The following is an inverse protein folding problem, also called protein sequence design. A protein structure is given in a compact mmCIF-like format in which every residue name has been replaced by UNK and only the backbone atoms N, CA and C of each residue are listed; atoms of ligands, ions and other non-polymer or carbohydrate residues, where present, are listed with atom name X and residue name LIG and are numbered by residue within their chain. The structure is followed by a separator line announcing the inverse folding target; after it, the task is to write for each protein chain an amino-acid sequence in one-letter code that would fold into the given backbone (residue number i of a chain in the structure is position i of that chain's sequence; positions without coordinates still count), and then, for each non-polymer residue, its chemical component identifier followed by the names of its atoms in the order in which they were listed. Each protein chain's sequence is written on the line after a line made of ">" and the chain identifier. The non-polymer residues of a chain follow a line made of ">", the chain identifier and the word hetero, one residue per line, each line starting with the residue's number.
data_IF_993625309736
#
_entry.id   IF_993625309736
#
_cell.length_a   1.000
_cell.length_b   1.000
_cell.length_c   1.000
_cell.angle_alpha   90.00
_cell.angle_beta   90.00
_cell.angle_gamma   90.00
#
_symmetry.space_group_name_H-M   'P 1'
#
loop_
_entity.id
_entity.type
_entity.pdbx_description
1 polymer ?
#
# COMPACT_ATOMS: atom_id res chain seq x y z
N UNK A 1 25.32 -27.98 -15.56
CA UNK A 1 25.41 -29.68 -15.33
C UNK A 1 25.76 -29.01 -13.27
N UNK A 2 25.27 -29.90 -12.44
CA UNK A 2 25.81 -29.44 -10.97
C UNK A 2 26.75 -30.04 -10.75
N UNK A 3 27.36 -29.82 -9.98
CA UNK A 3 28.89 -30.61 -9.62
C UNK A 3 28.46 -31.95 -8.27
N UNK A 4 29.03 -33.05 -8.79
CA UNK A 4 28.80 -34.50 -7.91
C UNK A 4 28.74 -34.14 -6.36
N UNK A 5 29.57 -33.35 -5.72
CA UNK A 5 30.07 -33.06 -4.46
C UNK A 5 29.22 -32.39 -3.83
N UNK A 6 27.89 -31.35 -4.54
CA UNK A 6 27.00 -30.66 -4.07
C UNK A 6 25.40 -31.61 -3.70
N UNK A 7 25.48 -32.67 -4.67
CA UNK A 7 24.51 -33.51 -5.03
C UNK A 7 24.64 -34.58 -3.18
N UNK A 8 25.59 -34.76 -3.36
CA UNK A 8 26.27 -35.78 -2.01
C UNK A 8 25.77 -35.06 -0.79
N UNK A 9 25.94 -33.81 -0.59
CA UNK A 9 26.22 -32.97 0.60
C UNK A 9 24.30 -32.96 0.93
N UNK A 10 23.89 -32.63 -0.22
CA UNK A 10 22.10 -32.25 0.26
C UNK A 10 21.48 -33.62 0.63
N UNK A 11 21.99 -34.63 0.90
CA UNK A 11 21.58 -35.79 1.60
C UNK A 11 21.81 -36.40 3.16
N UNK A 12 23.11 -35.68 3.27
CA UNK A 12 23.24 -35.66 4.88
C UNK A 12 22.54 -35.28 5.34
N UNK A 13 22.62 -34.13 5.13
CA UNK A 13 21.87 -32.72 5.80
C UNK A 13 20.49 -32.66 5.58
N UNK A 14 19.08 -33.23 6.82
CA UNK A 14 17.83 -32.66 6.29
C UNK A 14 18.11 -31.51 6.79
N UNK A 15 16.97 -30.44 5.68
CA UNK A 15 16.65 -28.75 6.13
C UNK A 15 16.03 -29.04 7.33
N UNK A 16 15.83 -28.21 8.57
CA UNK A 16 15.35 -28.31 9.66
C UNK A 16 13.98 -26.83 9.56
N UNK A 17 14.12 -26.51 8.55
CA UNK A 17 12.71 -26.04 7.82
C UNK A 17 12.20 -26.61 6.72
N UNK A 18 11.17 -26.89 6.42
CA UNK A 18 11.00 -27.00 4.63
C UNK A 18 9.75 -26.03 4.54
N UNK A 19 10.10 -25.83 3.41
CA UNK A 19 9.09 -24.25 3.12
C UNK A 19 8.07 -25.09 2.29
N UNK A 20 6.78 -24.55 2.78
CA UNK A 20 5.44 -25.11 1.58
C UNK A 20 5.65 -25.13 0.35
N UNK A 21 5.17 -25.54 -0.41
CA UNK A 21 5.16 -26.10 -2.09
C UNK A 21 4.23 -24.78 -2.03
N UNK A 22 4.77 -23.91 -2.95
CA UNK A 22 4.00 -22.96 -3.81
C UNK A 22 3.21 -22.92 -4.93
N UNK A 23 2.74 -24.45 -5.01
CA UNK A 23 1.60 -25.16 -5.79
C UNK A 23 0.72 -25.56 -5.07
N UNK A 24 1.29 -25.86 -3.63
CA UNK A 24 0.12 -26.82 -3.11
C UNK A 24 -1.30 -26.13 -2.86
N UNK A 25 -2.81 -26.56 -2.80
CA UNK A 25 -3.86 -25.79 -2.51
C UNK A 25 -3.98 -24.88 -1.15
N UNK A 26 -4.02 -24.18 -1.47
CA UNK A 26 -4.51 -23.21 -0.09
C UNK A 26 -5.67 -23.28 0.23
N UNK A 27 -5.61 -23.54 1.57
CA UNK A 27 -7.06 -23.64 2.69
C UNK A 27 -7.50 -22.40 2.25
N UNK A 28 -9.04 -22.61 2.30
CA UNK A 28 -9.89 -21.40 1.89
C UNK A 28 -9.97 -20.80 3.37
N UNK A 29 -9.54 -19.72 2.91
CA UNK A 29 -10.18 -18.49 4.17
C UNK A 29 -11.09 -17.81 4.38
N UNK A 30 -11.28 -18.45 5.26
CA UNK A 30 -12.81 -17.27 5.87
C UNK A 30 -12.38 -16.05 7.01
N UNK A 31 -13.09 -14.80 5.89
CA UNK A 31 -12.46 -13.57 6.85
C UNK A 31 -13.13 -13.91 8.03
N UNK A 32 -12.64 -13.31 9.38
CA UNK A 32 -13.08 -12.75 10.68
C UNK A 32 -12.61 -11.37 11.22
N UNK A 33 -13.55 -11.18 11.80
CA UNK A 33 -12.63 -9.77 12.51
C UNK A 33 -11.13 -9.87 12.92
N UNK A 34 -10.76 -8.78 13.22
CA UNK A 34 -9.41 -8.84 14.22
C UNK A 34 -9.68 -8.61 15.56
N UNK A 35 -8.58 -9.38 16.99
CA UNK A 35 -8.30 -10.06 17.27
C UNK A 35 -8.49 -8.73 18.36
N UNK A 36 -7.75 -7.28 18.57
CA UNK A 36 -7.72 -6.12 18.77
C UNK A 36 -9.08 -4.89 18.38
N UNK A 37 -9.80 -5.84 17.31
CA UNK A 37 -11.18 -4.96 16.88
C UNK A 37 -11.70 -4.41 17.70
N UNK A 38 -11.77 -2.60 18.03
CA UNK A 38 -13.61 -2.39 18.96
C UNK A 38 -14.76 -3.73 19.05
N UNK A 39 -15.05 -3.77 20.33
CA UNK A 39 -16.27 -4.45 20.41
C UNK A 39 -17.05 -4.63 19.77
N UNK A 40 -17.67 -2.99 19.09
CA UNK A 40 -18.79 -2.28 18.41
C UNK A 40 -18.51 -3.21 16.80
N UNK A 41 -17.37 -3.23 16.58
CA UNK A 41 -16.63 -3.25 15.28
C UNK A 41 -16.34 -4.85 14.81
N UNK A 42 -16.41 -5.13 16.22
CA UNK A 42 -16.45 -7.04 15.99
C UNK A 42 -17.60 -7.90 16.02
N UNK A 43 -18.78 -7.19 16.76
CA UNK A 43 -20.10 -7.47 16.69
C UNK A 43 -20.58 -7.65 15.34
N UNK A 44 -20.36 -6.03 14.52
CA UNK A 44 -21.28 -5.75 13.46
C UNK A 44 -20.29 -6.64 12.18
N UNK A 45 -19.42 -7.55 12.07
CA UNK A 45 -18.96 -7.87 11.44
C UNK A 45 -19.28 -8.67 10.14
N UNK A 46 -20.66 -8.98 10.38
CA UNK A 46 -20.91 -10.22 9.44
C UNK A 46 -22.09 -9.17 8.46
N UNK A 47 -22.39 -7.53 9.11
CA UNK A 47 -23.27 -6.95 8.40
C UNK A 47 -22.03 -6.32 7.67
N UNK A 48 -20.85 -5.69 8.18
CA UNK A 48 -19.87 -5.42 6.83
C UNK A 48 -19.54 -6.06 5.66
N UNK A 49 -19.63 -7.44 5.80
CA UNK A 49 -19.85 -8.51 4.77
C UNK A 49 -20.48 -8.16 3.60
N UNK A 50 -21.64 -8.32 4.67
CA UNK A 50 -23.33 -7.82 3.92
C UNK A 50 -22.92 -7.05 2.80
N UNK A 51 -22.87 -6.18 3.22
CA UNK A 51 -22.63 -4.43 2.47
C UNK A 51 -21.41 -4.60 1.49
N UNK A 52 -20.46 -5.45 1.95
CA UNK A 52 -19.41 -5.34 0.90
C UNK A 52 -19.19 -6.53 -0.06
N UNK A 53 -20.64 -7.68 0.05
CA UNK A 53 -20.74 -8.54 -0.63
C UNK A 53 -21.64 -7.64 -1.93
N UNK A 54 -22.75 -7.21 -1.05
CA UNK A 54 -24.04 -5.80 -1.96
C UNK A 54 -23.38 -5.30 -3.03
N UNK A 55 -22.53 -4.19 -2.12
CA UNK A 55 -22.21 -3.28 -2.96
C UNK A 55 -23.09 -1.94 -3.31
N UNK A 56 -22.95 -0.75 -3.81
CA UNK A 56 -22.36 -0.16 -3.79
C UNK A 56 -21.24 0.54 -2.28
N UNK A 57 -19.59 0.66 -2.17
CA UNK A 57 -19.04 0.46 -1.05
C UNK A 57 -19.22 1.67 -0.48
N UNK A 58 -19.60 2.71 -1.25
CA UNK A 58 -19.24 3.96 -0.95
C UNK A 58 -20.77 5.05 -0.42
N UNK A 59 -21.41 5.01 0.66
CA UNK A 59 -22.22 5.85 0.74
C UNK A 59 -22.15 7.18 1.23
N UNK A 60 -21.89 8.83 0.73
CA UNK A 60 -21.00 9.61 1.22
C UNK A 60 -22.08 9.96 2.43
N UNK A 61 -23.41 9.64 2.32
CA UNK A 61 -24.35 10.37 3.19
C UNK A 61 -24.22 9.34 4.33
N UNK A 62 -23.35 8.40 4.64
CA UNK A 62 -23.54 7.39 6.06
C UNK A 62 -21.78 7.66 6.80
N UNK A 63 -21.32 8.85 6.28
CA UNK A 63 -19.97 8.86 6.28
C UNK A 63 -20.47 10.45 7.60
N UNK A 64 -19.62 9.68 9.00
CA UNK A 64 -19.76 10.44 10.26
C UNK A 64 -19.01 11.49 9.85
N UNK A 65 -19.01 12.83 10.17
CA UNK A 65 -17.58 13.74 10.21
C UNK A 65 -16.76 13.18 10.74
N UNK A 66 -15.50 12.98 10.87
CA UNK A 66 -14.41 12.25 11.70
C UNK A 66 -14.52 13.40 12.31
N UNK A 67 -13.90 14.12 14.06
CA UNK A 67 -13.28 15.19 14.26
C UNK A 67 -12.09 14.25 15.44
N UNK A 68 -10.72 14.71 14.73
CA UNK A 68 -9.96 14.08 15.49
C UNK A 68 -9.83 14.72 16.46
N UNK A 69 -9.98 14.41 17.86
CA UNK A 69 -9.85 14.61 19.10
C UNK A 69 -8.24 14.32 18.95
N UNK A 70 -7.45 15.94 19.10
CA UNK A 70 -6.19 15.75 19.84
C UNK A 70 -6.26 15.47 20.96
N UNK A 71 -6.08 14.42 21.58
CA UNK A 71 -6.02 13.60 22.86
C UNK A 71 -4.26 13.66 22.98
N UNK A 72 -3.74 15.25 23.45
CA UNK A 72 -2.52 14.82 24.11
C UNK A 72 -1.54 13.96 23.63
N UNK A 73 -0.52 14.08 23.03
CA UNK A 73 0.81 14.64 22.39
C UNK A 73 1.63 15.71 23.08
N UNK A 74 1.78 15.75 24.23
CA UNK A 74 2.44 16.36 25.13
C UNK A 74 3.41 17.65 24.14
N UNK A 75 2.80 19.10 24.93
CA UNK A 75 3.87 20.14 25.07
C UNK A 75 5.09 20.33 24.24
N UNK A 76 4.64 21.47 23.01
CA UNK A 76 5.79 21.98 21.99
C UNK A 76 5.20 23.68 21.39
N UNK A 77 4.11 24.14 22.21
CA UNK A 77 3.74 25.24 21.52
C UNK A 77 4.60 26.53 20.74
N UNK A 78 5.07 26.46 20.08
CA UNK A 78 5.65 27.39 18.97
C UNK A 78 5.23 27.98 17.30
N UNK A 79 4.55 28.62 17.27
CA UNK A 79 4.06 29.02 16.32
C UNK A 79 3.59 27.89 14.82
N UNK A 80 2.44 28.28 13.90
CA UNK A 80 2.36 27.74 13.04
C UNK A 80 3.22 27.15 12.01
N UNK A 81 3.27 25.95 12.12
CA UNK A 81 4.72 25.05 11.25
C UNK A 81 3.93 24.34 9.71
N UNK A 82 3.65 25.30 9.15
CA UNK A 82 3.42 25.28 7.72
C UNK A 82 3.18 23.79 7.38
N UNK A 83 1.37 23.67 7.07
CA UNK A 83 1.30 22.74 6.33
C UNK A 83 0.73 23.27 5.24
N UNK A 84 2.08 22.93 4.47
CA UNK A 84 2.39 23.34 3.05
C UNK A 84 1.30 22.53 1.81
N UNK A 85 0.35 23.61 1.21
CA UNK A 85 -0.73 23.36 0.33
C UNK A 85 -0.18 22.48 -0.87
N UNK A 86 0.57 23.27 -1.41
CA UNK A 86 1.33 22.36 -3.06
C UNK A 86 3.19 22.36 -2.62
N UNK A 87 3.16 21.29 -3.15
CA UNK A 87 4.71 20.18 -3.72
C UNK A 87 5.40 21.58 -4.47
N UNK A 88 4.82 22.77 -4.71
CA UNK A 88 6.28 23.64 -5.33
C UNK A 88 6.47 24.29 -3.92
N UNK A 89 5.73 24.44 -2.60
CA UNK A 89 5.65 25.62 -1.69
C UNK A 89 7.06 24.76 -0.82
N UNK A 90 6.94 23.15 -0.94
CA UNK A 90 7.84 22.63 -0.21
C UNK A 90 9.59 22.93 -1.03
N UNK A 91 10.71 22.89 -0.67
CA UNK A 91 12.25 23.08 -0.13
C UNK A 91 12.52 22.25 -1.75
N UNK A 92 13.10 23.12 -2.77
CA UNK A 92 13.14 22.43 -3.94
C UNK A 92 13.92 20.84 -4.35
N UNK A 93 14.51 20.54 -2.97
CA UNK A 93 15.25 18.80 -2.84
C UNK A 93 13.89 18.45 -3.19
N UNK A 94 12.62 18.74 -2.50
CA UNK A 94 11.64 17.74 -2.74
C UNK A 94 10.96 17.48 -4.08
N UNK A 95 10.93 18.51 -4.65
CA UNK A 95 10.03 18.51 -5.96
C UNK A 95 10.77 18.78 -6.68
N UNK A 96 12.02 19.08 -7.16
CA UNK A 96 13.03 18.94 -7.87
C UNK A 96 14.14 18.24 -8.45
N UNK A 97 13.34 16.71 -8.14
CA UNK A 97 14.25 15.55 -8.48
C UNK A 97 14.60 15.04 -9.78
N UNK A 98 15.63 14.29 -9.94
CA UNK A 98 15.87 13.62 -11.53
C UNK A 98 14.53 12.73 -11.92
N UNK A 99 14.10 12.08 -11.63
CA UNK A 99 13.20 11.54 -11.87
C UNK A 99 11.55 12.01 -12.04
N UNK A 100 11.54 13.64 -11.42
CA UNK A 100 10.23 14.17 -12.00
C UNK A 100 10.59 15.31 -13.03
N UNK A 101 12.08 15.73 -13.31
CA UNK A 101 12.50 16.56 -14.60
C UNK A 101 11.95 15.78 -15.91
N UNK A 102 11.54 16.21 -16.64
CA UNK A 102 10.81 15.57 -17.90
C UNK A 102 11.93 16.07 -18.81
N UNK A 103 12.21 15.05 -19.85
CA UNK A 103 13.19 15.49 -20.70
C UNK A 103 12.94 16.32 -21.80
N UNK A 104 13.71 17.32 -22.85
CA UNK A 104 12.90 17.86 -23.80
C UNK A 104 12.52 16.55 -24.92
N UNK A 105 12.82 15.64 -24.81
CA UNK A 105 12.02 14.51 -26.14
C UNK A 105 11.31 14.13 -25.38
N UNK A 106 10.62 14.14 -24.15
CA UNK A 106 9.54 13.74 -23.21
C UNK A 106 8.50 14.98 -23.63
N UNK A 107 9.23 16.33 -22.63
CA UNK A 107 8.00 17.34 -23.89
C UNK A 107 7.83 17.38 -25.17
N UNK A 108 8.48 16.74 -26.01
CA UNK A 108 8.32 16.86 -27.25
C UNK A 108 7.25 15.64 -28.09
N UNK A 109 7.17 14.69 -27.29
CA UNK A 109 6.54 13.66 -27.61
C UNK A 109 5.19 13.99 -26.91
N UNK A 110 5.02 14.50 -25.42
CA UNK A 110 3.84 14.87 -25.21
C UNK A 110 2.98 16.11 -25.57
N UNK A 111 4.24 17.14 -26.36
CA UNK A 111 3.36 18.27 -27.05
C UNK A 111 2.69 17.71 -28.34
N UNK A 112 3.48 16.76 -29.05
CA UNK A 112 3.24 15.83 -30.23
C UNK A 112 2.14 15.02 -30.41
N UNK A 113 1.78 14.65 -28.72
CA UNK A 113 0.35 14.10 -28.73
C UNK A 113 1.17 12.51 -28.81
N UNK A 114 2.53 12.13 -29.07
CA UNK A 114 2.90 10.58 -29.19
C UNK A 114 2.43 9.54 -30.12
N UNK A 115 1.70 10.20 -31.02
CA UNK A 115 1.14 9.77 -31.96
C UNK A 115 1.52 9.93 -33.26
N UNK A 116 2.43 11.14 -33.95
CA UNK A 116 2.68 11.47 -34.96
C UNK A 116 4.81 10.55 -35.51
N UNK A 117 4.66 9.88 -34.36
CA UNK A 117 5.94 9.21 -34.27
C UNK A 117 5.82 7.67 -35.32
N UNK A 118 4.73 7.12 -35.78
CA UNK A 118 4.87 5.88 -36.40
C UNK A 118 4.27 6.10 -37.84
N UNK A 119 4.67 6.54 -38.72
CA UNK A 119 5.11 6.36 -40.14
C UNK A 119 6.33 6.15 -40.53
#
# INVERSE_FOLDING_TARGET
>A
MLRPSLVRAARAHKPMIKFPDRRAPKPEHKPQPHPDAPEDIANNFEQFRQVLESGPHYDPSKLKPFSLDSGKSASGQTGSRDAVTTVFDLPRRFWDTPALRMSPAEMDAIQSGGASMMD
#
